data_IF_785114008001
#
_entry.id   IF_785114008001
#
_cell.length_a   1.000
_cell.length_b   1.000
_cell.length_c   1.000
_cell.angle_alpha   90.00
_cell.angle_beta   90.00
_cell.angle_gamma   90.00
#
_symmetry.space_group_name_H-M   'P 1'
#
loop_
_entity.id
_entity.type
_entity.pdbx_description
1 polymer ?
#
# COMPACT_ATOMS: atom_id res chain seq x y z
N UNK A 1 7.54 26.34 -16.10
CA UNK A 1 8.73 25.82 -14.87
C UNK A 1 8.09 24.39 -14.79
N UNK A 2 7.20 23.22 -15.57
CA UNK A 2 6.75 21.95 -15.23
C UNK A 2 7.89 21.58 -16.28
N UNK A 3 7.63 21.26 -17.38
CA UNK A 3 8.37 20.48 -18.54
C UNK A 3 9.77 20.69 -18.32
N UNK A 4 11.02 21.90 -18.04
CA UNK A 4 12.18 21.49 -17.89
C UNK A 4 12.55 21.01 -16.66
N UNK A 5 12.19 20.37 -15.10
CA UNK A 5 12.25 19.38 -14.40
C UNK A 5 12.03 18.15 -14.54
N UNK A 6 10.93 18.28 -15.93
CA UNK A 6 10.47 17.06 -16.53
C UNK A 6 11.31 16.15 -17.27
N UNK A 7 11.61 17.17 -17.84
CA UNK A 7 12.99 16.80 -18.91
C UNK A 7 13.70 15.99 -18.96
N UNK A 8 14.81 16.78 -17.46
CA UNK A 8 15.52 16.37 -16.58
C UNK A 8 15.58 14.75 -16.22
N UNK A 9 14.37 14.18 -15.37
CA UNK A 9 13.92 13.51 -14.79
C UNK A 9 13.36 12.20 -16.13
N UNK A 10 12.59 12.94 -16.43
CA UNK A 10 11.91 11.55 -17.91
C UNK A 10 11.83 12.25 -19.52
N UNK A 11 12.74 12.72 -19.97
CA UNK A 11 12.91 13.03 -21.15
C UNK A 11 12.16 12.43 -22.41
N UNK A 12 12.33 11.02 -22.43
CA UNK A 12 11.07 10.40 -23.25
C UNK A 12 9.92 9.87 -22.51
N UNK A 13 9.36 10.71 -21.89
CA UNK A 13 8.33 10.48 -21.21
C UNK A 13 7.21 11.02 -21.93
N UNK A 14 5.87 10.14 -22.90
CA UNK A 14 5.25 10.55 -23.84
C UNK A 14 4.00 11.13 -23.70
N UNK A 15 3.08 12.18 -23.83
CA UNK A 15 2.52 13.64 -23.26
C UNK A 15 1.27 12.42 -23.93
N UNK A 16 -0.13 11.85 -23.30
CA UNK A 16 -0.59 10.91 -24.17
C UNK A 16 -1.69 11.89 -25.35
N UNK A 17 -1.97 12.98 -24.71
CA UNK A 17 -2.54 14.32 -25.55
C UNK A 17 -2.14 15.08 -26.46
N UNK A 18 -0.79 15.07 -26.26
CA UNK A 18 -0.50 16.23 -27.58
C UNK A 18 0.85 15.57 -28.13
N UNK A 19 0.66 14.10 -27.77
CA UNK A 19 1.41 13.28 -29.03
C UNK A 19 3.20 13.10 -29.19
N UNK A 20 3.44 14.09 -28.13
CA UNK A 20 4.63 14.61 -27.85
C UNK A 20 5.88 13.76 -26.79
N UNK A 21 6.78 13.49 -26.97
CA UNK A 21 8.15 13.08 -25.94
C UNK A 21 8.13 14.61 -24.99
N UNK A 22 8.67 14.25 -24.17
CA UNK A 22 9.22 15.96 -23.10
C UNK A 22 10.17 16.22 -23.33
N UNK A 23 10.97 15.98 -23.98
CA UNK A 23 12.22 16.73 -24.84
C UNK A 23 11.73 17.32 -25.33
N UNK A 24 10.84 17.10 -26.47
CA UNK A 24 10.21 17.66 -27.83
C UNK A 24 9.38 18.99 -27.20
N UNK A 25 8.35 18.82 -26.64
CA UNK A 25 7.84 19.78 -25.99
C UNK A 25 8.36 20.84 -24.89
N UNK A 26 9.29 20.77 -24.71
CA UNK A 26 10.52 21.55 -23.79
C UNK A 26 10.82 22.46 -25.04
N UNK A 27 11.26 21.90 -26.34
CA UNK A 27 12.12 22.26 -27.43
C UNK A 27 10.87 23.37 -28.15
N UNK A 28 9.75 22.87 -28.29
CA UNK A 28 8.89 23.91 -28.44
C UNK A 28 8.20 24.86 -27.83
N UNK A 29 8.77 24.54 -26.82
CA UNK A 29 8.07 25.62 -25.60
C UNK A 29 8.47 27.27 -25.73
N UNK A 30 7.56 28.18 -26.20
CA UNK A 30 7.41 29.71 -26.53
C UNK A 30 8.27 30.36 -25.24
N UNK A 31 8.22 29.80 -23.60
CA UNK A 31 8.45 30.35 -22.59
C UNK A 31 10.15 30.16 -22.65
N UNK A 32 11.03 30.93 -22.69
CA UNK A 32 12.40 31.06 -22.56
C UNK A 32 13.34 30.93 -21.06
N UNK A 33 11.93 32.05 -19.90
CA UNK A 33 12.28 31.75 -18.86
C UNK A 33 13.79 30.88 -18.16
N UNK A 34 14.49 31.55 -17.69
CA UNK A 34 15.71 30.32 -17.02
C UNK A 34 15.14 29.90 -15.66
N UNK A 35 15.11 28.56 -16.04
CA UNK A 35 14.71 27.30 -14.77
C UNK A 35 16.40 27.02 -14.72
N UNK A 36 16.71 27.25 -13.68
CA UNK A 36 17.84 26.98 -13.08
C UNK A 36 17.60 25.81 -12.41
N UNK A 37 18.75 25.04 -12.20
CA UNK A 37 18.20 23.44 -10.67
C UNK A 37 19.19 24.19 -9.69
N UNK A 38 18.59 24.35 -8.81
CA UNK A 38 18.79 24.77 -7.46
C UNK A 38 19.75 23.23 -7.27
N UNK A 39 21.23 23.96 -6.40
CA UNK A 39 22.16 23.20 -5.71
C UNK A 39 21.67 22.82 -4.45
N UNK A 40 20.69 23.42 -4.19
CA UNK A 40 20.29 23.38 -2.48
C UNK A 40 19.31 21.99 -2.55
N UNK A 41 19.97 20.64 -1.98
CA UNK A 41 19.07 19.46 -1.41
C UNK A 41 18.35 19.91 -0.12
N UNK A 42 17.11 19.77 -0.28
CA UNK A 42 16.29 19.64 0.68
C UNK A 42 16.51 18.94 1.90
N UNK A 43 16.86 17.59 1.23
CA UNK A 43 17.16 16.32 2.15
C UNK A 43 18.68 16.63 1.81
N UNK A 44 19.47 15.45 2.59
CA UNK A 44 20.71 15.35 2.88
C UNK A 44 20.75 14.37 1.40
N UNK A 45 20.29 12.98 2.04
CA UNK A 45 20.16 11.94 1.47
C UNK A 45 18.79 11.75 0.79
N UNK A 46 18.60 10.26 0.62
CA UNK A 46 16.72 9.69 0.36
C UNK A 46 16.42 9.40 1.57
N UNK A 47 17.57 8.78 2.54
CA UNK A 47 17.00 7.99 3.77
C UNK A 47 16.87 9.20 4.64
N UNK A 48 16.93 10.46 4.58
CA UNK A 48 16.42 11.33 5.23
C UNK A 48 15.38 12.02 4.82
N UNK A 49 15.03 11.96 3.56
CA UNK A 49 13.38 12.26 2.84
C UNK A 49 12.82 11.35 3.50
N UNK A 50 13.29 9.60 3.11
CA UNK A 50 11.81 8.71 4.29
C UNK A 50 11.36 9.13 5.37
N UNK A 51 12.69 9.51 6.20
CA UNK A 51 12.46 9.39 7.69
C UNK A 51 11.65 10.75 7.85
N UNK A 52 11.57 11.90 7.56
CA UNK A 52 10.88 12.96 7.92
C UNK A 52 9.79 12.16 7.61
N UNK A 53 8.87 11.16 6.63
CA UNK A 53 7.71 10.74 6.89
C UNK A 53 7.34 10.27 8.02
N UNK A 54 8.56 9.61 8.86
CA UNK A 54 8.16 8.84 10.27
C UNK A 54 7.11 7.67 9.90
N UNK A 55 6.55 7.41 9.29
CA UNK A 55 5.66 6.04 8.88
C UNK A 55 5.42 6.07 7.79
N UNK A 56 5.37 4.64 7.08
CA UNK A 56 5.27 4.29 5.66
C UNK A 56 4.35 3.28 5.09
N UNK A 57 2.90 2.74 4.64
CA UNK A 57 2.57 1.72 4.63
C UNK A 57 2.87 1.32 2.89
N UNK A 58 2.86 -0.04 2.71
CA UNK A 58 3.01 -0.48 1.47
C UNK A 58 2.02 -1.47 1.31
N UNK A 59 0.76 -1.09 0.62
CA UNK A 59 -0.44 -2.35 -0.12
C UNK A 59 -0.70 -2.59 -1.26
N UNK A 60 -1.44 -3.37 -1.65
CA UNK A 60 -1.93 -3.72 -2.81
C UNK A 60 -2.41 -5.22 -2.34
N UNK A 61 -2.51 -5.63 -3.73
CA UNK A 61 -3.20 -6.79 -3.68
C UNK A 61 -2.63 -7.92 -3.36
N UNK A 62 -3.36 -9.14 -2.88
CA UNK A 62 -2.32 -10.74 -3.15
C UNK A 62 -1.59 -11.22 -3.90
N UNK A 63 0.03 -10.95 -3.88
CA UNK A 63 0.80 -10.79 -4.61
C UNK A 63 1.54 -9.98 -5.25
N UNK A 64 0.88 -8.84 -4.83
CA UNK A 64 1.64 -7.43 -5.28
C UNK A 64 3.05 -7.33 -5.21
N UNK A 65 4.01 -8.06 -4.38
CA UNK A 65 5.24 -8.31 -3.80
C UNK A 65 5.50 -6.80 -2.71
N UNK A 66 4.62 -6.69 -2.13
CA UNK A 66 4.50 -5.58 -0.78
C UNK A 66 5.29 -5.57 0.42
N UNK A 67 5.11 -7.23 0.66
CA UNK A 67 6.45 -7.86 1.70
C UNK A 67 8.40 -7.73 1.34
N UNK A 68 8.24 -7.95 0.03
CA UNK A 68 9.03 -7.32 -0.62
C UNK A 68 9.93 -6.06 -0.54
N UNK A 69 8.89 -5.23 -1.24
CA UNK A 69 9.36 -3.74 -1.45
C UNK A 69 9.38 -3.47 0.50
N UNK A 70 8.99 -3.73 1.14
CA UNK A 70 8.51 -3.17 2.31
C UNK A 70 10.26 -3.68 3.00
N UNK A 71 10.49 -4.93 2.71
CA UNK A 71 11.91 -5.17 3.45
C UNK A 71 13.21 -4.69 2.67
N UNK A 72 13.12 -4.22 1.53
CA UNK A 72 13.79 -3.57 0.41
C UNK A 72 13.89 -2.34 1.31
N UNK A 73 13.24 -1.73 1.67
CA UNK A 73 13.41 0.05 1.69
C UNK A 73 13.43 -0.53 3.33
N UNK A 74 13.33 -1.09 4.44
CA UNK A 74 13.75 -1.43 5.41
C UNK A 74 15.33 -1.27 5.39
N UNK A 75 16.10 -2.21 4.73
CA UNK A 75 17.80 -3.02 4.34
C UNK A 75 18.05 -1.63 4.10
N UNK A 76 17.54 -0.96 2.79
CA UNK A 76 18.35 0.10 2.04
C UNK A 76 18.54 1.17 3.06
N UNK A 77 17.41 1.64 3.84
CA UNK A 77 17.25 3.31 4.23
C UNK A 77 17.32 2.51 5.81
N UNK A 78 17.33 2.04 6.57
CA UNK A 78 17.61 1.57 7.88
C UNK A 78 15.89 1.85 8.52
N UNK A 79 15.11 1.18 8.08
CA UNK A 79 13.74 1.77 8.26
C UNK A 79 13.32 0.58 9.69
N UNK A 80 12.65 0.63 10.71
CA UNK A 80 11.80 -0.49 11.56
C UNK A 80 10.75 -1.01 10.29
N UNK A 81 10.52 -2.19 10.50
CA UNK A 81 10.30 -3.15 9.51
C UNK A 81 9.40 -4.21 9.95
N UNK A 82 7.89 -3.24 9.71
CA UNK A 82 6.24 -3.94 10.11
C UNK A 82 5.51 -4.97 9.03
N UNK A 83 5.84 -6.24 9.85
CA UNK A 83 5.25 -7.68 8.33
C UNK A 83 3.99 -7.86 9.07
N UNK A 84 2.66 -7.82 8.41
CA UNK A 84 1.83 -8.49 8.55
C UNK A 84 1.88 -10.27 9.21
N UNK A 85 1.36 -10.36 10.35
CA UNK A 85 1.52 -11.66 10.90
C UNK A 85 0.17 -12.44 10.43
N UNK A 86 0.13 -13.52 9.43
CA UNK A 86 -1.39 -14.23 9.00
C UNK A 86 -0.73 -15.60 8.55
N UNK A 87 -0.04 -15.77 8.78
CA UNK A 87 0.65 -17.56 8.71
C UNK A 87 -0.31 -18.86 9.17
N UNK A 88 -0.72 -18.14 10.09
CA UNK A 88 -0.76 -19.15 11.61
C UNK A 88 -2.25 -18.94 11.86
N UNK A 89 -2.97 -18.50 11.11
CA UNK A 89 -4.31 -17.88 11.61
C UNK A 89 -5.62 -19.09 10.64
N UNK A 90 -5.74 -20.04 11.61
CA UNK A 90 -6.57 -21.22 11.72
C UNK A 90 -7.87 -21.53 10.87
N UNK A 91 -8.37 -19.76 10.15
CA UNK A 91 -9.40 -19.76 9.77
C UNK A 91 -9.39 -19.20 7.95
N UNK A 92 -8.22 -19.29 7.42
CA UNK A 92 -7.50 -18.66 6.55
C UNK A 92 -7.66 -20.11 5.50
N UNK A 93 -7.05 -20.93 5.62
CA UNK A 93 -7.20 -21.90 4.58
C UNK A 93 -8.82 -22.41 4.37
N UNK A 94 -9.80 -22.42 5.67
CA UNK A 94 -10.84 -22.78 5.88
C UNK A 94 -12.01 -21.78 5.23
N UNK A 95 -11.78 -20.27 4.97
CA UNK A 95 -12.15 -19.51 3.99
C UNK A 95 -12.03 -19.36 2.51
N UNK A 96 -10.68 -20.24 2.20
CA UNK A 96 -10.80 -20.29 0.94
C UNK A 96 -11.39 -21.53 0.45
N UNK A 97 -12.32 -22.61 1.26
CA UNK A 97 -12.91 -23.51 0.86
C UNK A 97 -14.49 -22.88 0.78
N UNK A 98 -14.85 -22.49 1.91
CA UNK A 98 -16.29 -22.01 2.34
C UNK A 98 -16.30 -20.89 2.88
N UNK A 99 -16.09 -19.64 1.78
CA UNK A 99 -15.89 -18.35 2.31
C UNK A 99 -17.74 -18.23 2.68
N UNK A 100 -18.11 -18.62 2.87
CA UNK A 100 -19.93 -17.81 3.49
C UNK A 100 -19.41 -18.09 4.67
N UNK A 101 -19.37 -19.33 5.22
CA UNK A 101 -19.26 -19.72 6.69
C UNK A 101 -18.14 -19.44 7.70
N UNK A 102 -16.88 -18.83 6.82
CA UNK A 102 -15.79 -18.61 7.63
C UNK A 102 -15.61 -16.87 7.36
N UNK A 103 -16.01 -16.07 6.43
CA UNK A 103 -16.00 -14.76 6.17
C UNK A 103 -15.48 -13.81 7.41
N UNK A 104 -16.78 -14.30 8.37
CA UNK A 104 -16.50 -13.70 9.61
C UNK A 104 -15.73 -14.12 10.70
N UNK A 105 -15.28 -15.22 11.34
CA UNK A 105 -14.60 -15.45 11.73
C UNK A 105 -13.40 -14.89 11.38
N UNK A 106 -12.72 -15.02 10.08
CA UNK A 106 -11.42 -14.93 9.87
C UNK A 106 -11.41 -13.81 10.10
N UNK A 107 -12.28 -12.71 9.60
CA UNK A 107 -11.83 -11.24 9.91
C UNK A 107 -11.82 -10.81 11.02
N UNK A 108 -12.74 -10.86 11.42
CA UNK A 108 -12.69 -10.76 13.20
C UNK A 108 -11.28 -11.46 14.04
N UNK A 109 -10.59 -12.80 13.36
CA UNK A 109 -9.52 -13.04 14.15
C UNK A 109 -8.56 -12.01 13.39
N UNK A 110 -8.55 -11.61 11.74
CA UNK A 110 -7.00 -10.55 11.48
C UNK A 110 -7.50 -9.10 12.19
N UNK A 111 -8.54 -8.72 12.63
CA UNK A 111 -8.80 -7.57 13.18
C UNK A 111 -8.10 -7.35 14.75
N UNK A 112 -8.22 -8.60 15.29
CA UNK A 112 -8.01 -9.16 17.07
C UNK A 112 -6.06 -8.67 16.52
N UNK A 113 -5.97 -9.31 15.87
CA UNK A 113 -4.62 -10.14 15.47
C UNK A 113 -3.92 -8.03 14.94
N UNK A 114 -4.00 -8.01 13.70
CA UNK A 114 -3.50 -6.70 13.84
C UNK A 114 -3.57 -5.38 14.31
N UNK A 115 -4.59 -5.32 15.27
CA UNK A 115 -4.82 -4.42 16.60
C UNK A 115 -3.61 -4.86 17.40
N UNK A 116 -3.61 -5.97 18.03
CA UNK A 116 -2.47 -6.22 18.92
C UNK A 116 -0.81 -5.71 18.64
N UNK A 117 -0.62 -6.47 17.25
CA UNK A 117 0.47 -6.36 16.47
C UNK A 117 0.38 -4.79 16.51
N UNK A 118 -0.32 -4.64 15.63
CA UNK A 118 0.07 -3.27 15.33
C UNK A 118 0.18 -1.75 16.91
N UNK A 119 -0.54 -2.24 17.57
CA UNK A 119 -0.05 -1.56 19.32
C UNK A 119 1.20 -2.36 19.75
N UNK A 120 1.81 -3.19 19.90
CA UNK A 120 2.81 -3.61 20.22
C UNK A 120 4.34 -3.26 19.04
N UNK A 121 3.95 -3.32 17.83
CA UNK A 121 5.12 -2.88 17.03
C UNK A 121 5.44 -1.10 17.09
N UNK A 122 4.14 -0.52 17.51
CA UNK A 122 4.16 0.90 16.98
C UNK A 122 4.59 1.79 18.56
N UNK A 123 4.28 1.32 19.27
CA UNK A 123 4.61 1.75 20.46
C UNK A 123 5.77 2.19 20.89
N UNK A 124 6.59 1.22 20.43
CA UNK A 124 7.65 1.78 20.63
C UNK A 124 8.86 2.18 19.05
N UNK A 125 9.24 3.50 19.00
CA UNK A 125 10.60 3.89 17.88
C UNK A 125 11.54 2.79 17.91
N UNK A 126 12.50 2.00 17.75
CA UNK A 126 13.45 1.70 17.69
C UNK A 126 14.61 2.63 17.65
N UNK A 127 15.21 3.32 18.81
CA UNK A 127 16.19 4.03 18.71
C UNK A 127 17.48 4.32 17.68
N UNK A 128 17.40 3.18 17.34
CA UNK A 128 18.21 2.64 15.76
C UNK A 128 17.80 2.97 14.57
N UNK A 129 16.81 2.98 14.69
CA UNK A 129 15.50 3.62 13.18
C UNK A 129 15.50 4.60 12.93
N UNK A 130 14.95 4.93 11.60
CA UNK A 130 15.06 6.25 11.23
C UNK A 130 13.15 6.72 11.19
N UNK A 131 12.79 5.59 10.23
CA UNK A 131 11.44 5.38 10.43
C UNK A 131 10.96 4.01 10.38
N UNK A 132 9.47 4.20 10.32
CA UNK A 132 8.69 2.91 9.75
C UNK A 132 8.24 2.71 8.43
N UNK A 133 8.45 1.28 8.16
CA UNK A 133 7.55 0.63 7.08
C UNK A 133 7.04 -0.26 6.93
N UNK A 134 5.36 -0.71 6.50
CA UNK A 134 5.09 -1.57 7.14
C UNK A 134 4.63 -2.26 5.64
N UNK A 135 4.02 -3.83 5.63
CA UNK A 135 3.57 -4.09 4.47
C UNK A 135 1.94 -4.41 4.21
N UNK A 136 1.33 -3.51 5.38
CA UNK A 136 0.27 -3.73 5.67
C UNK A 136 -0.40 -2.63 6.07
N UNK A 137 -1.59 -1.94 5.77
CA UNK A 137 -1.87 -1.21 6.64
C UNK A 137 -3.42 -1.67 7.55
N UNK A 138 -3.43 -1.00 8.92
CA UNK A 138 -4.86 -0.97 9.18
C UNK A 138 -6.62 -1.37 8.29
N UNK A 139 -6.51 -0.42 7.70
CA UNK A 139 -7.64 -0.02 7.07
C UNK A 139 -7.88 -1.05 6.38
N UNK A 140 -7.21 -1.89 5.49
CA UNK A 140 -6.77 -3.43 4.91
C UNK A 140 -7.94 -3.89 5.40
N UNK A 141 -8.43 -4.37 6.28
CA UNK A 141 -9.26 -4.52 7.60
C UNK A 141 -10.89 -4.58 7.00
N UNK A 142 -10.74 -3.21 6.68
CA UNK A 142 -11.68 -2.72 6.36
C UNK A 142 -12.39 -2.64 4.89
N UNK A 143 -11.58 -2.34 3.78
CA UNK A 143 -11.70 -3.18 2.66
C UNK A 143 -11.65 -4.37 2.25
N UNK A 144 -11.07 -5.81 3.13
CA UNK A 144 -11.60 -7.02 3.14
C UNK A 144 -12.95 -7.21 3.87
N UNK A 145 -13.35 -7.02 5.09
CA UNK A 145 -14.49 -6.98 5.38
C UNK A 145 -15.62 -6.83 4.64
N UNK A 146 -15.13 -5.87 3.49
CA UNK A 146 -16.61 -4.55 2.73
C UNK A 146 -16.66 -6.04 1.57
N UNK A 147 -15.66 -6.33 1.24
CA UNK A 147 -15.70 -7.51 -0.17
C UNK A 147 -16.44 -9.05 0.47
N UNK A 148 -16.19 -9.29 1.93
CA UNK A 148 -16.02 -10.71 2.16
C UNK A 148 -17.71 -10.93 3.03
N UNK A 149 -17.82 -9.75 3.67
CA UNK A 149 -19.07 -9.80 5.07
C UNK A 149 -20.32 -9.38 4.33
N UNK A 150 -21.29 -10.36 4.90
CA UNK A 150 -22.77 -9.34 4.71
C UNK A 150 -22.62 -8.56 5.25
N UNK A 151 -23.90 -7.73 4.56
CA UNK A 151 -24.01 -5.96 5.31
C UNK A 151 -24.63 -6.22 6.97
N UNK A 152 -24.84 -6.93 7.60
CA UNK A 152 -25.50 -7.22 8.81
C UNK A 152 -23.83 -7.74 9.99
N UNK A 153 -23.77 -8.15 9.31
CA UNK A 153 -22.00 -8.12 9.95
C UNK A 153 -20.51 -7.36 9.17
N UNK A 154 -20.80 -6.58 8.21
CA UNK A 154 -19.99 -5.52 8.09
C UNK A 154 -20.42 -4.30 8.79
N UNK A 155 -21.51 -4.05 9.23
CA UNK A 155 -21.80 -2.76 9.69
C UNK A 155 -21.58 -3.24 11.33
N UNK A 156 -21.97 -4.20 11.66
CA UNK A 156 -21.08 -4.48 13.17
C UNK A 156 -19.60 -4.17 13.28
N UNK A 157 -18.58 -5.01 12.28
CA UNK A 157 -17.45 -5.38 12.19
C UNK A 157 -16.63 -4.15 12.12
N UNK A 158 -17.48 -2.72 11.47
CA UNK A 158 -17.15 -1.64 11.11
C UNK A 158 -16.74 -0.49 12.63
N UNK A 159 -18.31 -1.19 13.65
CA UNK A 159 -18.33 -0.36 14.43
C UNK A 159 -17.31 -1.12 15.56
N UNK A 160 -16.79 -2.20 15.45
CA UNK A 160 -15.83 -2.63 16.43
C UNK A 160 -14.14 -1.78 15.35
N UNK A 161 -13.73 -1.97 14.32
CA UNK A 161 -13.14 -1.13 13.83
C UNK A 161 -12.82 -0.09 14.55
N UNK A 162 -14.21 0.65 14.32
CA UNK A 162 -13.86 1.89 14.96
C UNK A 162 -13.16 2.44 16.13
N UNK A 163 -13.75 1.26 16.95
CA UNK A 163 -13.54 1.37 19.00
C UNK A 163 -11.76 0.96 18.62
N UNK A 164 -11.48 0.40 18.28
CA UNK A 164 -10.27 -0.40 18.24
C UNK A 164 -9.39 0.64 17.48
N UNK A 165 -9.46 1.18 16.78
CA UNK A 165 -8.34 1.83 16.08
C UNK A 165 -8.83 3.45 16.18
N UNK A 166 -9.41 3.59 17.28
CA UNK A 166 -9.39 5.08 17.04
C UNK A 166 -8.02 6.18 17.40
N UNK A 167 -7.07 5.37 18.31
CA UNK A 167 -5.91 6.02 18.36
C UNK A 167 -4.38 5.37 17.55
N UNK A 168 -4.85 4.48 16.56
CA UNK A 168 -3.65 3.99 16.16
C UNK A 168 -2.97 5.30 14.98
N UNK A 169 -1.76 4.77 14.72
CA UNK A 169 -0.59 5.31 14.51
C UNK A 169 -1.36 5.66 12.89
N UNK A 170 -1.50 6.19 11.76
CA UNK A 170 -1.70 6.40 10.86
C UNK A 170 -0.47 6.62 9.71
N UNK A 171 -0.21 5.69 8.60
CA UNK A 171 1.13 6.50 7.97
C UNK A 171 0.73 7.07 7.16
N UNK A 172 1.86 8.46 7.12
CA UNK A 172 1.80 9.91 6.03
C UNK A 172 2.51 9.45 4.80
N UNK A 173 2.43 7.99 4.05
CA UNK A 173 2.44 8.14 2.90
C UNK A 173 2.20 6.41 2.87
N UNK A 174 0.80 6.26 2.06
CA UNK A 174 0.00 5.43 1.86
C UNK A 174 0.82 4.95 0.17
N UNK A 175 1.56 3.66 -0.22
CA UNK A 175 2.03 3.48 -0.94
C UNK A 175 1.05 2.38 -1.61
N UNK A 176 0.26 2.20 -3.03
CA UNK A 176 -0.17 1.17 -2.82
C UNK A 176 0.23 0.55 -4.90
N UNK A 177 0.79 -0.71 -4.28
CA UNK A 177 0.85 -1.44 -5.43
C UNK A 177 0.43 -1.63 -6.30
N UNK A 178 0.02 -1.59 -7.91
CA UNK A 178 -1.09 -1.74 -8.42
C UNK A 178 0.09 -2.85 -9.62
N UNK A 179 -0.62 -4.01 -9.43
CA UNK A 179 -0.24 -4.70 -10.47
C UNK A 179 -1.83 -5.73 -11.34
N UNK A 180 -1.40 -5.86 -12.36
CA UNK A 180 -2.59 -6.63 -13.67
C UNK A 180 -2.98 -8.10 -13.12
N UNK A 181 -3.91 -8.75 -12.94
CA UNK A 181 -4.50 -9.73 -12.48
C UNK A 181 -4.08 -10.98 -12.85
N UNK A 182 -3.82 -10.81 -13.96
CA UNK A 182 -2.95 -12.42 -14.51
C UNK A 182 -1.49 -12.25 -13.78
N UNK A 183 -0.75 -10.72 -13.86
CA UNK A 183 0.63 -11.05 -13.23
C UNK A 183 0.23 -11.60 -11.57
N UNK A 184 -0.45 -10.96 -10.92
CA UNK A 184 -1.42 -11.15 -9.57
C UNK A 184 -1.39 -13.02 -9.40
N UNK A 185 -2.24 -13.08 -10.38
CA UNK A 185 -2.11 -14.72 -10.48
C UNK A 185 -0.86 -15.61 -10.21
N UNK A 186 -0.56 -15.16 -11.19
CA UNK A 186 0.91 -15.65 -11.42
C UNK A 186 2.18 -15.63 -10.14
N UNK A 187 1.98 -14.72 -9.82
CA UNK A 187 2.78 -14.66 -8.60
C UNK A 187 2.22 -15.48 -7.26
N UNK A 188 0.76 -15.27 -7.40
CA UNK A 188 0.34 -16.49 -6.27
C UNK A 188 0.31 -17.70 -6.35
N UNK A 189 0.64 -18.12 -7.69
CA UNK A 189 0.98 -19.70 -7.91
C UNK A 189 2.37 -19.93 -7.81
N UNK A 190 3.57 -19.36 -8.18
CA UNK A 190 4.60 -19.29 -8.03
C UNK A 190 5.21 -18.73 -6.57
N UNK A 191 4.21 -18.03 -5.61
CA UNK A 191 4.75 -18.25 -3.91
C UNK A 191 4.45 -19.83 -3.47
N UNK A 192 3.63 -20.45 -4.06
CA UNK A 192 3.09 -22.19 -4.04
C UNK A 192 2.92 -22.43 -2.72
N UNK A 193 1.55 -21.75 -2.08
CA UNK A 193 1.15 -21.49 -0.64
C UNK A 193 -0.52 -22.82 -1.52
N UNK A 194 -0.61 -23.24 -0.98
CA UNK A 194 -1.85 -24.10 -1.62
C UNK A 194 -3.25 -23.68 -0.84
N UNK A 195 -3.69 -23.50 -0.39
CA UNK A 195 -4.76 -22.51 -0.15
C UNK A 195 -4.86 -21.46 -1.40
N UNK A 196 -3.99 -20.90 -1.72
CA UNK A 196 -4.23 -19.49 -2.35
C UNK A 196 -4.45 -20.17 -3.73
N UNK A 197 -4.05 -21.32 -3.88
CA UNK A 197 -4.34 -21.74 -5.11
C UNK A 197 -6.14 -21.51 -6.16
N UNK A 198 -6.56 -21.47 -5.21
CA UNK A 198 -8.08 -21.40 -5.89
C UNK A 198 -8.71 -20.00 -5.93
N UNK A 199 -7.81 -18.90 -5.91
CA UNK A 199 -7.90 -17.52 -5.65
C UNK A 199 -8.77 -17.18 -7.33
N UNK A 200 -9.97 -16.92 -7.43
CA UNK A 200 -10.50 -16.29 -8.62
C UNK A 200 -10.07 -15.11 -9.03
N UNK A 201 -10.24 -14.63 -10.06
CA UNK A 201 -9.60 -13.50 -11.07
C UNK A 201 -10.62 -12.39 -10.57
N UNK A 202 -12.00 -12.87 -10.49
CA UNK A 202 -12.60 -11.61 -9.97
C UNK A 202 -12.79 -11.00 -8.33
N UNK A 203 -12.07 -12.41 -7.79
CA UNK A 203 -11.93 -11.55 -5.87
C UNK A 203 -10.86 -10.72 -6.08
N UNK A 204 -9.51 -10.67 -6.43
CA UNK A 204 -9.09 -10.02 -7.25
C UNK A 204 -9.21 -8.73 -7.35
N UNK A 205 -9.96 -8.55 -8.53
CA UNK A 205 -10.43 -7.53 -8.77
C UNK A 205 -11.46 -6.67 -7.94
N UNK A 206 -12.22 -7.49 -7.33
CA UNK A 206 -12.97 -6.76 -6.18
C UNK A 206 -12.22 -6.04 -5.17
N UNK A 207 -11.05 -6.57 -4.76
CA UNK A 207 -9.99 -6.48 -3.87
C UNK A 207 -9.34 -4.76 -4.66
N UNK A 208 -8.85 -4.76 -5.94
CA UNK A 208 -8.50 -4.00 -6.51
C UNK A 208 -9.69 -2.48 -6.30
N UNK A 209 -10.80 -2.62 -6.73
CA UNK A 209 -11.78 -1.82 -6.79
C UNK A 209 -12.27 -0.98 -5.19
N UNK A 210 -12.05 -2.19 -4.40
CA UNK A 210 -11.91 -1.55 -2.62
C UNK A 210 -10.71 -0.97 -2.17
N UNK A 211 -9.50 -1.05 -2.31
CA UNK A 211 -8.60 -0.25 -2.64
C UNK A 211 -8.81 1.01 -3.27
N UNK A 212 -8.94 1.24 -4.48
CA UNK A 212 -9.19 2.21 -5.31
C UNK A 212 -10.42 3.35 -4.64
N UNK A 213 -11.45 2.62 -4.29
CA UNK A 213 -12.50 3.46 -3.36
C UNK A 213 -12.38 3.99 -2.50
N UNK A 214 -11.35 2.99 -1.54
CA UNK A 214 -10.81 3.82 0.20
C UNK A 214 -9.84 4.65 -0.54
N UNK A 215 -9.12 4.93 -1.08
CA UNK A 215 -8.37 5.97 -1.80
C UNK A 215 -8.81 6.89 -2.14
N UNK A 216 -9.78 7.22 -3.02
CA UNK A 216 -10.73 8.04 -3.33
C UNK A 216 -11.72 9.04 -2.38
N UNK A 217 -12.12 7.78 -0.82
CA UNK A 217 -13.07 8.65 0.10
C UNK A 217 -11.75 8.46 1.10
N UNK A 218 -11.02 8.97 1.02
CA UNK A 218 -9.71 9.28 1.50
C UNK A 218 -8.95 10.47 1.31
N UNK A 219 -9.32 11.36 1.41
CA UNK A 219 -7.88 12.69 0.68
C UNK A 219 -7.55 13.19 1.35
N UNK A 220 -7.54 12.72 2.97
CA UNK A 220 -6.44 13.06 3.54
C UNK A 220 -4.94 12.16 3.77
N UNK A 221 -5.30 11.14 2.93
CA UNK A 221 -3.82 10.17 2.59
C UNK A 221 -3.49 10.66 1.66
N UNK A 222 -1.81 10.90 2.26
CA UNK A 222 -0.72 11.30 1.05
C UNK A 222 -0.67 9.52 0.19
N UNK A 223 -1.45 9.18 -0.88
CA UNK A 223 -1.29 8.38 -1.20
C UNK A 223 -0.22 8.66 -3.06
N UNK A 224 0.31 7.09 -3.07
CA UNK A 224 0.89 7.20 -4.20
C UNK A 224 0.62 5.96 -4.59
N UNK A 225 0.56 5.36 -6.18
CA UNK A 225 -0.18 4.78 -6.83
C UNK A 225 0.60 4.06 -7.89
#
# INVERSE_FOLDING_TARGET
>A
FVLKPLADIAPQYYHPVLGKDTRNLLQACRDRSGVTRSGIKIFPDRASQFADLGYIAIEGNIGAGKTTLAGKIAEDMNAKLILERFADNPFLPKFYQDQARYAFPLEMSFLAERYQQFTEDTRQLDLFKRFMVSDYDIYKSLIFARITLQEDEFLLYRKLFTLMYQEVRKPRLYVYLYQHTDRLLRQIANRGRDYERGIPAEYLEKIHRGYFDFMRNSPELNTLV
#
